data_IF_068720463048
#
_entry.id   IF_068720463048
#
_cell.length_a   1.000
_cell.length_b   1.000
_cell.length_c   1.000
_cell.angle_alpha   90.00
_cell.angle_beta   90.00
_cell.angle_gamma   90.00
#
_symmetry.space_group_name_H-M   'P 1'
#
loop_
_entity.id
_entity.type
_entity.pdbx_description
1 polymer ?
#
# COMPACT_ATOMS: atom_id res chain seq x y z
N UNK A 1 5.48 -19.80 -2.50
CA UNK A 1 6.08 -18.39 -1.49
C UNK A 1 7.30 -18.96 -0.41
N UNK A 2 7.03 -20.56 0.45
CA UNK A 2 7.86 -20.72 1.38
C UNK A 2 9.00 -21.08 0.17
N UNK A 3 8.61 -22.25 -0.84
CA UNK A 3 10.08 -22.17 -1.91
C UNK A 3 10.92 -21.00 -2.49
N UNK A 4 10.40 -19.51 -2.05
CA UNK A 4 11.14 -18.09 -2.04
C UNK A 4 11.82 -17.82 -1.22
N UNK A 5 11.58 -18.47 0.39
CA UNK A 5 11.78 -18.01 1.56
C UNK A 5 10.98 -17.09 1.87
N UNK A 6 9.56 -16.72 1.65
CA UNK A 6 9.35 -15.92 2.12
C UNK A 6 8.14 -16.27 2.80
N UNK A 7 7.97 -15.53 3.98
CA UNK A 7 6.87 -16.08 5.04
C UNK A 7 5.79 -14.94 5.26
N UNK A 8 4.86 -15.76 5.33
CA UNK A 8 3.35 -14.62 5.75
C UNK A 8 2.59 -14.04 4.41
N UNK A 9 2.62 -14.57 3.17
CA UNK A 9 2.16 -14.56 1.92
C UNK A 9 0.72 -14.93 2.02
N UNK A 10 0.04 -14.36 2.18
CA UNK A 10 -1.34 -14.21 1.72
C UNK A 10 -2.19 -13.87 0.73
N UNK A 11 -3.31 -14.38 0.78
CA UNK A 11 -4.34 -13.35 -0.53
C UNK A 11 -4.50 -11.50 -0.01
N UNK A 12 -4.54 -11.23 1.28
CA UNK A 12 -4.47 -9.81 2.05
C UNK A 12 -3.17 -8.90 0.87
N UNK A 13 -1.71 -9.86 1.16
CA UNK A 13 -0.66 -9.72 1.16
C UNK A 13 -0.70 -9.15 -0.34
N UNK A 14 -1.09 -10.18 -1.35
CA UNK A 14 -1.45 -10.10 -2.67
C UNK A 14 -2.36 -8.39 -3.19
N UNK A 15 -3.28 -8.85 -2.26
CA UNK A 15 -4.28 -7.26 -2.61
C UNK A 15 -3.84 -6.02 -2.20
N UNK A 16 -2.77 -5.54 -0.94
CA UNK A 16 -2.42 -4.89 -0.90
C UNK A 16 -0.99 -4.69 -1.72
N UNK A 17 -0.30 -5.38 -2.27
CA UNK A 17 1.11 -4.79 -3.03
C UNK A 17 0.24 -4.44 -4.53
N UNK A 18 -0.87 -5.24 -5.17
CA UNK A 18 -1.62 -4.85 -6.20
C UNK A 18 -1.70 -3.52 -6.11
N UNK A 19 -2.67 -2.89 -4.68
CA UNK A 19 -2.80 -1.41 -4.68
C UNK A 19 -1.85 -0.76 -4.48
N UNK A 20 -1.07 -1.26 -4.11
CA UNK A 20 0.66 -0.22 -3.85
C UNK A 20 0.95 0.07 -5.32
N UNK A 21 1.03 -0.67 -6.19
CA UNK A 21 1.75 -0.60 -7.40
C UNK A 21 0.91 0.30 -8.33
N UNK A 22 -0.63 -0.04 -8.41
CA UNK A 22 -1.44 0.65 -8.94
C UNK A 22 -1.91 2.01 -8.36
N UNK A 23 -1.12 2.23 -7.21
CA UNK A 23 -1.59 4.02 -6.55
C UNK A 23 0.24 4.27 -7.07
N UNK A 24 1.28 3.91 -7.13
CA UNK A 24 2.13 4.43 -7.10
C UNK A 24 2.36 4.43 -8.85
N UNK A 25 1.48 3.81 -9.80
CA UNK A 25 1.64 4.46 -11.19
C UNK A 25 0.75 5.30 -12.12
N UNK A 26 -0.77 4.91 -11.21
CA UNK A 26 -2.17 6.04 -11.54
C UNK A 26 -2.54 7.40 -10.90
N UNK A 27 -1.75 7.12 -9.28
CA UNK A 27 -2.10 8.00 -8.24
C UNK A 27 -3.42 7.72 -8.30
N UNK A 28 -4.37 7.41 -8.34
CA UNK A 28 -5.91 7.22 -8.47
C UNK A 28 -6.04 6.32 -7.64
N UNK A 29 -6.76 6.62 -5.83
CA UNK A 29 -7.34 6.50 -4.89
C UNK A 29 -8.73 6.06 -5.12
N UNK A 30 -9.27 6.40 -5.92
CA UNK A 30 -10.85 6.38 -6.08
C UNK A 30 -11.24 5.00 -6.13
N UNK A 31 -10.12 4.75 -7.76
CA UNK A 31 -10.62 3.23 -8.49
C UNK A 31 -9.83 2.29 -7.17
N UNK A 32 -8.86 2.58 -6.29
CA UNK A 32 -8.84 1.61 -5.67
C UNK A 32 -10.00 1.61 -3.90
N UNK A 33 -10.97 2.77 -3.45
CA UNK A 33 -11.43 2.40 -3.00
C UNK A 33 -12.86 1.64 -3.45
N UNK A 34 -13.22 1.92 -4.54
CA UNK A 34 -14.11 1.06 -5.48
C UNK A 34 -13.93 -0.55 -5.35
N UNK A 35 -12.44 -0.67 -5.59
CA UNK A 35 -12.01 -2.08 -6.13
C UNK A 35 -11.94 -3.07 -4.54
N UNK A 36 -11.55 -1.98 -3.53
CA UNK A 36 -11.73 -2.31 -2.25
C UNK A 36 -12.74 -2.11 -0.97
N UNK A 37 -13.87 -1.81 -2.01
CA UNK A 37 -15.15 -1.33 -0.72
C UNK A 37 -14.85 -0.92 0.63
N UNK A 38 -13.52 0.09 0.25
CA UNK A 38 -13.53 1.35 1.40
C UNK A 38 -14.01 2.35 1.64
N UNK A 39 -14.54 2.66 2.50
CA UNK A 39 -15.32 4.07 2.61
C UNK A 39 -14.75 5.66 2.94
N UNK A 40 -13.40 5.49 3.01
CA UNK A 40 -12.47 6.31 2.79
C UNK A 40 -11.11 6.47 1.97
N UNK A 41 -10.78 7.25 1.46
CA UNK A 41 -8.90 7.53 0.95
C UNK A 41 -8.15 6.98 1.97
N UNK A 42 -8.28 7.21 3.22
CA UNK A 42 -7.22 7.29 4.11
C UNK A 42 -6.87 6.19 4.51
N UNK A 43 -8.31 5.00 4.70
CA UNK A 43 -7.96 3.83 4.93
C UNK A 43 -7.67 3.11 3.92
N UNK A 44 -8.20 3.18 2.33
CA UNK A 44 -7.25 2.92 1.13
C UNK A 44 -5.80 2.84 1.34
N UNK A 45 -5.08 4.07 1.76
CA UNK A 45 -3.54 4.19 1.44
C UNK A 45 -2.85 3.76 2.53
N UNK A 46 -3.86 3.83 3.87
CA UNK A 46 -2.87 2.84 5.00
C UNK A 46 -2.82 1.26 4.62
N UNK A 47 -4.03 0.92 3.96
CA UNK A 47 -4.28 -0.67 3.95
C UNK A 47 -2.88 -1.01 2.53
N UNK A 48 -3.08 -0.18 1.22
CA UNK A 48 -1.72 -0.37 0.38
C UNK A 48 -0.37 0.32 1.52
N UNK A 49 -0.22 0.55 2.27
CA UNK A 49 1.18 0.98 2.70
C UNK A 49 1.96 2.09 2.41
N UNK A 50 1.28 3.08 1.61
CA UNK A 50 1.27 4.37 0.63
C UNK A 50 2.33 5.29 1.93
N UNK A 51 1.24 5.47 3.07
CA UNK A 51 1.19 6.52 3.84
C UNK A 51 2.47 6.29 4.80
N UNK A 52 2.47 4.89 5.44
CA UNK A 52 4.15 4.66 5.63
C UNK A 52 5.40 4.92 5.07
N UNK A 53 5.31 4.63 4.08
CA UNK A 53 6.66 4.65 2.73
C UNK A 53 6.57 6.04 2.54
N UNK A 54 5.23 6.94 2.24
CA UNK A 54 5.66 8.67 2.74
C UNK A 54 6.25 9.30 4.02
N UNK A 55 6.10 8.63 4.86
CA UNK A 55 6.20 8.85 6.55
C UNK A 55 7.83 8.97 6.47
N UNK A 56 8.08 7.48 6.19
CA UNK A 56 9.65 6.68 6.58
C UNK A 56 10.29 8.10 5.33
N UNK A 57 10.02 8.10 3.95
CA UNK A 57 10.68 8.91 3.34
C UNK A 57 10.77 10.25 4.05
N UNK A 58 9.87 10.82 4.78
CA UNK A 58 9.93 12.19 5.16
C UNK A 58 10.65 12.17 6.38
N UNK A 59 10.87 10.98 7.26
CA UNK A 59 11.33 11.05 8.41
C UNK A 59 13.41 10.82 8.00
N UNK A 60 13.40 9.91 6.97
CA UNK A 60 14.82 9.89 6.35
C UNK A 60 15.58 11.06 5.88
N UNK A 61 15.10 12.02 5.36
CA UNK A 61 15.54 13.09 4.76
C UNK A 61 15.14 14.57 5.65
N UNK A 62 14.77 14.10 6.94
CA UNK A 62 14.72 14.87 8.04
C UNK A 62 16.03 15.42 8.68
N UNK A 63 16.46 16.45 8.97
CA UNK A 63 17.51 16.50 9.64
C UNK A 63 17.53 18.26 10.24
N UNK A 64 17.66 18.05 11.65
CA UNK A 64 17.75 19.78 12.59
C UNK A 64 18.90 20.38 12.52
#
# INVERSE_FOLDING_TARGET
AEDLGIDNVGTHTMRKTFGYHYYKKYKNVADLMSLFNHSSPAVTLIYICVRQDELDTKMSNFSL
#
